data_IF_512375147103
#
_entry.id   IF_512375147103
#
_cell.length_a   1.000
_cell.length_b   1.000
_cell.length_c   1.000
_cell.angle_alpha   90.00
_cell.angle_beta   90.00
_cell.angle_gamma   90.00
#
_symmetry.space_group_name_H-M   'P 1'
#
loop_
_entity.id
_entity.type
_entity.pdbx_description
1 polymer ?
#
# COMPACT_ATOMS: atom_id res chain seq x y z
N UNK A 1 15.48 3.23 -14.29
CA UNK A 1 14.15 3.11 -13.89
C UNK A 1 12.99 2.94 -15.23
N UNK A 2 12.19 2.07 -15.24
CA UNK A 2 10.70 2.38 -15.84
C UNK A 2 10.00 3.27 -15.26
N UNK A 3 9.26 4.32 -16.04
CA UNK A 3 8.11 4.88 -15.55
C UNK A 3 7.06 4.68 -15.67
N UNK A 4 5.64 4.66 -14.84
CA UNK A 4 4.50 4.48 -15.19
C UNK A 4 3.60 5.78 -15.56
N UNK A 5 3.28 6.39 -16.67
CA UNK A 5 2.64 7.25 -16.62
C UNK A 5 1.38 7.12 -17.06
N UNK A 6 0.10 7.54 -16.28
CA UNK A 6 -1.20 7.77 -16.24
C UNK A 6 -1.86 8.64 -16.58
N UNK A 7 -2.47 9.16 -17.73
CA UNK A 7 -3.13 10.35 -17.87
C UNK A 7 -4.74 9.94 -17.26
N UNK A 8 -5.31 11.49 -16.53
CA UNK A 8 -6.16 11.75 -15.33
C UNK A 8 -6.74 13.05 -16.08
N UNK A 9 -8.43 13.06 -15.78
CA UNK A 9 -8.78 14.45 -16.29
C UNK A 9 -8.15 15.23 -14.95
N UNK A 10 -8.34 17.13 -15.32
CA UNK A 10 -8.42 17.75 -14.13
C UNK A 10 -9.69 17.80 -13.74
N UNK A 11 -11.13 17.10 -14.09
CA UNK A 11 -12.26 16.88 -12.96
C UNK A 11 -11.69 16.07 -12.19
N UNK A 12 -10.22 15.04 -11.79
CA UNK A 12 -10.03 13.68 -10.74
C UNK A 12 -10.03 14.82 -9.43
N UNK A 13 -8.83 16.19 -10.02
CA UNK A 13 -8.32 16.90 -9.07
C UNK A 13 -9.12 17.91 -8.69
N UNK A 14 -10.29 17.98 -9.39
CA UNK A 14 -11.92 18.70 -8.76
C UNK A 14 -12.31 17.90 -7.71
N UNK A 15 -12.39 17.07 -8.22
CA UNK A 15 -13.72 16.27 -7.73
C UNK A 15 -12.99 15.60 -5.95
N UNK A 16 -11.64 15.17 -6.02
CA UNK A 16 -10.92 14.93 -4.43
C UNK A 16 -10.60 16.46 -4.19
N UNK A 17 -10.39 17.40 -4.37
CA UNK A 17 -9.73 18.56 -4.00
C UNK A 17 -8.83 18.91 -3.88
N UNK A 18 -7.79 17.86 -4.15
CA UNK A 18 -6.34 17.67 -3.78
C UNK A 18 -5.16 18.75 -5.15
N UNK A 19 -4.27 18.43 -4.81
CA UNK A 19 -3.07 18.89 -5.60
C UNK A 19 -2.82 17.77 -6.15
N UNK A 20 -2.50 18.25 -7.46
CA UNK A 20 -1.99 17.26 -7.94
C UNK A 20 -0.78 16.38 -7.46
N UNK A 21 0.50 16.64 -6.47
CA UNK A 21 1.38 16.02 -6.08
C UNK A 21 0.80 15.25 -4.66
N UNK A 22 -0.37 15.45 -4.60
CA UNK A 22 -0.92 15.28 -3.16
C UNK A 22 -2.22 13.78 -3.83
N UNK A 23 -2.15 13.89 -4.74
CA UNK A 23 -3.23 12.99 -5.64
C UNK A 23 -2.35 12.03 -6.40
N UNK A 24 -1.22 12.69 -6.97
CA UNK A 24 -0.39 10.85 -7.57
C UNK A 24 0.06 10.78 -6.24
N UNK A 25 0.28 10.92 -5.24
CA UNK A 25 1.50 10.52 -3.85
C UNK A 25 0.16 9.04 -3.65
N UNK A 26 -1.30 9.59 -3.47
CA UNK A 26 -2.47 8.85 -2.84
C UNK A 26 -2.55 7.78 -4.24
N UNK A 27 -2.52 8.10 -5.41
CA UNK A 27 -2.70 6.89 -6.37
C UNK A 27 -1.27 6.11 -6.19
N UNK A 28 0.17 6.57 -6.07
CA UNK A 28 1.08 5.81 -6.11
C UNK A 28 1.25 4.56 -5.04
N UNK A 29 0.43 5.20 -3.73
CA UNK A 29 0.38 4.13 -2.33
C UNK A 29 -1.01 3.46 -2.96
N UNK A 30 -2.08 3.71 -3.32
CA UNK A 30 -3.07 2.59 -3.74
C UNK A 30 -2.65 1.79 -4.71
N UNK A 31 -1.75 1.42 -5.71
CA UNK A 31 -1.43 1.20 -6.36
C UNK A 31 -0.20 0.16 -5.21
N UNK A 32 0.75 0.74 -5.05
CA UNK A 32 1.19 -0.26 -3.88
C UNK A 32 0.21 -1.30 -2.88
N UNK A 33 -0.49 -0.54 -2.22
CA UNK A 33 -1.49 -1.66 -1.49
C UNK A 33 -1.60 -2.66 -2.62
N UNK A 34 -2.68 -2.05 -3.65
CA UNK A 34 -3.10 -3.22 -4.09
C UNK A 34 -2.36 -4.36 -4.94
N UNK A 35 -1.04 -4.30 -5.39
CA UNK A 35 -0.18 -5.35 -5.50
C UNK A 35 0.20 -6.02 -4.62
N UNK A 36 0.39 -5.07 -3.31
CA UNK A 36 0.49 -5.96 -2.20
C UNK A 36 -0.66 -7.03 -1.78
N UNK A 37 -1.78 -6.81 -1.80
CA UNK A 37 -3.37 -7.60 -1.38
C UNK A 37 -3.32 -8.62 -2.35
N UNK A 38 -2.85 -8.33 -4.37
CA UNK A 38 -2.75 -9.23 -4.79
C UNK A 38 -1.86 -9.85 -4.68
N UNK A 39 -0.94 -10.66 -3.57
CA UNK A 39 0.40 -11.02 -3.20
C UNK A 39 1.39 -10.95 -4.76
N UNK A 40 1.52 -9.52 -5.56
CA UNK A 40 2.20 -9.45 -6.69
C UNK A 40 3.45 -8.39 -6.20
N UNK A 41 3.60 -8.11 -5.03
CA UNK A 41 4.78 -7.21 -4.70
C UNK A 41 4.38 -7.97 -2.88
N UNK A 42 5.73 -8.04 -2.70
CA UNK A 42 6.03 -8.21 -1.31
C UNK A 42 5.80 -6.58 -0.25
N UNK A 43 5.94 -6.47 0.62
CA UNK A 43 5.69 -5.20 1.85
C UNK A 43 6.43 -4.66 1.40
N UNK A 44 8.00 -4.93 1.18
CA UNK A 44 9.16 -3.85 0.87
C UNK A 44 9.22 -3.20 -0.33
N UNK A 45 8.75 -4.49 -1.55
CA UNK A 45 8.39 -3.63 -2.82
C UNK A 45 7.21 -2.57 -2.43
N UNK A 46 6.55 -3.19 -2.23
CA UNK A 46 5.10 -2.04 -2.48
C UNK A 46 5.75 -0.54 -1.47
N UNK A 47 6.22 -0.83 -0.37
CA UNK A 47 6.85 0.35 0.08
C UNK A 47 7.84 1.28 -0.82
N UNK A 48 8.75 0.41 -1.39
CA UNK A 48 9.22 1.05 -2.40
C UNK A 48 8.72 1.57 -3.71
N UNK A 49 7.55 0.68 -4.32
CA UNK A 49 6.71 1.55 -5.56
C UNK A 49 6.27 2.93 -5.09
N UNK A 50 5.63 2.99 -3.81
CA UNK A 50 4.96 4.63 -3.24
C UNK A 50 6.04 5.22 -2.56
N UNK A 51 7.45 5.14 -2.66
CA UNK A 51 8.53 5.95 -2.37
C UNK A 51 8.88 6.08 -0.69
N UNK A 52 7.84 4.81 -0.27
CA UNK A 52 7.76 4.58 1.84
C UNK A 52 9.25 4.02 2.32
N UNK A 53 9.36 4.49 3.74
CA UNK A 53 10.48 3.18 4.07
C UNK A 53 9.32 2.42 4.25
N UNK A 54 9.62 1.44 4.51
CA UNK A 54 8.84 0.04 4.98
C UNK A 54 7.85 0.35 6.24
N UNK A 55 8.60 0.34 7.41
CA UNK A 55 7.49 1.48 8.21
C UNK A 55 6.77 1.97 8.01
N UNK A 56 6.91 2.70 7.94
CA UNK A 56 5.75 3.87 7.57
C UNK A 56 4.75 2.88 6.80
N UNK A 57 5.16 2.22 5.59
CA UNK A 57 4.05 1.71 4.98
C UNK A 57 3.54 0.66 5.63
N UNK A 58 3.96 -0.01 6.58
CA UNK A 58 3.43 -1.02 7.22
C UNK A 58 2.16 -0.34 8.50
N UNK A 59 2.44 0.88 8.86
CA UNK A 59 1.48 2.18 9.72
C UNK A 59 0.54 2.47 8.93
N UNK A 60 0.37 2.29 8.16
CA UNK A 60 -0.34 3.14 7.02
C UNK A 60 -1.42 2.48 6.64
N UNK A 61 -0.65 1.38 6.05
CA UNK A 61 -1.93 0.05 5.41
C UNK A 61 -2.83 -0.51 7.33
N UNK A 62 -1.77 -0.51 7.78
CA UNK A 62 -2.32 -1.25 9.27
C UNK A 62 -3.99 -0.02 9.59
N UNK A 63 -3.47 0.78 9.79
CA UNK A 63 -4.73 2.17 10.22
C UNK A 63 -5.95 1.89 8.90
N UNK A 64 -5.48 1.69 7.36
CA UNK A 64 -6.39 1.09 7.10
C UNK A 64 -7.18 -0.32 7.14
N UNK A 65 -6.48 -0.79 8.18
CA UNK A 65 -6.98 -2.32 8.10
C UNK A 65 -6.42 -3.28 7.09
N UNK A 66 -5.65 -2.90 6.60
CA UNK A 66 -5.67 -4.03 5.50
C UNK A 66 -4.55 -4.71 6.40
N UNK A 67 -4.60 -6.01 6.78
CA UNK A 67 -3.52 -7.26 7.64
C UNK A 67 -2.25 -7.56 6.54
N UNK A 68 -1.52 -6.65 7.76
CA UNK A 68 0.28 -6.67 7.17
C UNK A 68 0.37 -8.30 6.93
N UNK A 69 0.24 -9.18 8.44
CA UNK A 69 0.32 -10.71 8.57
C UNK A 69 -0.85 -11.01 8.05
N UNK A 70 -1.08 -11.76 7.12
CA UNK A 70 -1.56 -13.66 7.05
C UNK A 70 -0.94 -14.39 7.29
N UNK A 71 -0.56 -14.30 8.98
CA UNK A 71 -0.59 -15.98 9.53
C UNK A 71 -1.50 -16.51 9.70
N UNK A 72 -1.35 -17.72 8.61
CA UNK A 72 -2.31 -18.71 8.41
C UNK A 72 -2.69 -19.21 9.93
N UNK A 73 -4.31 -19.56 9.75
CA UNK A 73 -4.52 -19.90 11.08
C UNK A 73 -3.56 -21.09 11.71
N UNK A 74 -2.44 -21.89 11.36
CA UNK A 74 -1.87 -22.38 11.88
C UNK A 74 -0.96 -21.75 12.78
N UNK A 75 -0.29 -20.76 12.17
CA UNK A 75 0.75 -20.02 12.59
C UNK A 75 0.08 -19.13 13.55
N UNK A 76 -0.78 -18.53 13.69
CA UNK A 76 -1.81 -17.80 14.91
C UNK A 76 -1.80 -18.84 16.14
N UNK A 77 -1.86 -20.16 15.48
CA UNK A 77 -1.62 -21.42 17.09
C UNK A 77 -0.49 -21.66 17.72
N UNK A 78 0.30 -21.35 16.62
CA UNK A 78 1.62 -21.94 17.16
C UNK A 78 2.70 -20.74 17.92
N UNK A 79 1.95 -19.01 17.48
CA UNK A 79 2.26 -18.48 18.41
C UNK A 79 1.47 -18.41 19.83
N UNK A 80 0.17 -18.58 19.85
CA UNK A 80 -0.86 -18.60 20.99
C UNK A 80 -0.18 -19.55 21.96
N UNK A 81 0.20 -20.47 21.26
CA UNK A 81 1.16 -21.90 22.23
C UNK A 81 2.21 -21.33 23.02
N UNK A 82 2.95 -20.65 22.51
CA UNK A 82 4.33 -20.26 23.21
C UNK A 82 4.58 -19.17 23.80
N UNK A 83 3.08 -18.72 24.46
CA UNK A 83 3.02 -17.45 25.09
C UNK A 83 2.86 -17.96 26.77
#
# INVERSE_FOLDING_TARGET
MPVLSIPYSDDLLIATGQSKEALEQELSFLLAVKLFELRRLSIGKAAELCGMKKINFMDEIGRMGIPVINLDDDQIKDELKNA
#
